data_IF_223465131504
#
_entry.id   IF_223465131504
#
_cell.length_a   1.000
_cell.length_b   1.000
_cell.length_c   1.000
_cell.angle_alpha   90.00
_cell.angle_beta   90.00
_cell.angle_gamma   90.00
#
_symmetry.space_group_name_H-M   'P 1'
#
loop_
_entity.id
_entity.type
_entity.pdbx_description
1 polymer ?
#
# COMPACT_ATOMS: atom_id res chain seq x y z
N UNK A 1 32.80 -2.68 -43.48
CA UNK A 1 31.54 -3.37 -44.05
C UNK A 1 31.01 -4.61 -44.36
N UNK A 2 30.13 -5.36 -43.51
CA UNK A 2 29.21 -4.53 -42.84
C UNK A 2 29.00 -5.64 -41.43
N UNK A 3 28.12 -4.84 -40.49
CA UNK A 3 27.70 -5.23 -39.84
C UNK A 3 26.44 -5.25 -40.26
N UNK A 4 25.18 -6.19 -39.78
CA UNK A 4 24.40 -6.42 -38.69
C UNK A 4 23.64 -7.85 -37.96
N UNK A 5 22.93 -7.53 -37.00
CA UNK A 5 21.68 -7.23 -36.93
C UNK A 5 21.71 -7.65 -35.32
N UNK A 6 21.19 -7.00 -34.27
CA UNK A 6 20.34 -6.93 -33.07
C UNK A 6 20.43 -8.28 -31.71
N UNK A 7 20.98 -8.31 -30.99
CA UNK A 7 20.42 -8.89 -29.77
C UNK A 7 19.00 -9.38 -29.59
N UNK A 8 18.80 -10.32 -29.52
CA UNK A 8 18.00 -10.94 -29.09
C UNK A 8 17.33 -10.67 -27.57
N UNK A 9 16.72 -9.41 -26.91
CA UNK A 9 16.27 -8.96 -26.30
C UNK A 9 14.91 -9.80 -25.33
N UNK A 10 15.76 -11.06 -24.54
CA UNK A 10 14.51 -12.13 -24.07
C UNK A 10 13.29 -11.03 -24.11
N UNK A 11 12.32 -11.12 -24.47
CA UNK A 11 10.60 -11.03 -24.35
C UNK A 11 10.40 -10.45 -22.27
N UNK A 12 10.02 -9.39 -22.24
CA UNK A 12 9.22 -9.41 -20.59
C UNK A 12 8.80 -10.29 -20.15
N UNK A 13 8.95 -10.85 -19.58
CA UNK A 13 8.37 -12.05 -19.15
C UNK A 13 6.95 -10.90 -18.14
N UNK A 14 5.58 -11.62 -18.44
CA UNK A 14 4.43 -10.73 -18.19
C UNK A 14 4.92 -10.56 -16.58
N UNK A 15 4.61 -9.03 -16.08
CA UNK A 15 5.04 -8.82 -15.05
C UNK A 15 4.03 -9.51 -14.20
N UNK A 16 3.54 -9.88 -12.64
CA UNK A 16 2.69 -10.51 -12.08
C UNK A 16 1.79 -9.30 -11.79
N UNK A 17 0.27 -9.70 -12.14
CA UNK A 17 -0.66 -8.36 -11.50
C UNK A 17 -0.77 -8.74 -9.70
N UNK A 18 -1.37 -8.31 -9.53
CA UNK A 18 -1.37 -8.09 -7.69
C UNK A 18 -2.65 -8.68 -7.49
N UNK A 19 -2.89 -9.73 -6.40
CA UNK A 19 -4.22 -10.35 -6.52
C UNK A 19 -5.20 -9.47 -5.89
N UNK A 20 -4.90 -8.56 -5.13
CA UNK A 20 -5.72 -7.50 -4.44
C UNK A 20 -6.36 -6.64 -5.53
N UNK A 21 -5.80 -6.10 -5.80
CA UNK A 21 -6.16 -4.81 -7.11
C UNK A 21 -5.83 -5.48 -8.34
N UNK A 22 -5.51 -6.37 -9.12
CA UNK A 22 -5.52 -6.44 -10.17
C UNK A 22 -5.15 -6.01 -11.04
N UNK A 23 -3.80 -4.99 -10.49
CA UNK A 23 -2.81 -3.79 -11.08
C UNK A 23 -1.53 -4.40 -10.81
N UNK A 24 -0.74 -4.14 -11.88
CA UNK A 24 0.80 -4.20 -12.09
C UNK A 24 1.58 -3.24 -11.01
N UNK A 25 2.17 -3.42 -9.63
CA UNK A 25 2.72 -2.54 -8.89
C UNK A 25 3.73 -3.57 -8.47
N UNK A 26 5.14 -3.05 -7.65
CA UNK A 26 5.84 -3.85 -6.64
C UNK A 26 4.76 -4.11 -4.86
N UNK A 27 5.28 -4.37 -4.27
CA UNK A 27 4.93 -4.84 -2.91
C UNK A 27 5.48 -3.89 -1.98
N UNK A 28 5.97 -3.00 -2.31
CA UNK A 28 6.49 -1.47 -1.73
C UNK A 28 5.78 -0.64 -2.57
N UNK A 29 4.86 -0.37 -3.22
CA UNK A 29 3.97 0.69 -3.59
C UNK A 29 2.05 0.37 -3.29
N UNK A 30 1.63 1.05 -3.24
CA UNK A 30 -0.09 1.09 -2.67
C UNK A 30 -0.36 0.34 -4.07
N UNK A 31 -1.37 -0.38 -3.37
CA UNK A 31 -2.40 -0.60 -4.54
C UNK A 31 -3.27 0.53 -5.01
N UNK A 32 -3.75 -0.01 -6.95
CA UNK A 32 -3.71 0.95 -7.34
C UNK A 32 -5.36 0.56 -7.72
N UNK A 33 -6.32 1.53 -7.75
CA UNK A 33 -8.13 1.71 -7.90
C UNK A 33 -8.33 2.69 -9.14
N UNK A 34 -9.56 2.06 -9.73
CA UNK A 34 -10.16 3.88 -10.60
C UNK A 34 -11.59 3.56 -9.90
N UNK A 35 -11.71 4.86 -9.30
CA UNK A 35 -12.53 5.09 -8.81
C UNK A 35 -13.87 5.86 -9.91
N UNK A 36 -15.04 5.54 -9.71
CA UNK A 36 -16.30 5.64 -10.61
C UNK A 36 -16.68 7.14 -10.60
N UNK A 37 -16.56 7.54 -8.74
CA UNK A 37 -17.30 8.39 -8.62
C UNK A 37 -15.56 9.64 -7.59
N UNK A 38 -16.02 11.42 -7.90
CA UNK A 38 -14.89 11.90 -7.06
C UNK A 38 -14.72 11.37 -5.52
N UNK A 39 -13.94 11.13 -4.95
CA UNK A 39 -13.70 10.81 -3.73
C UNK A 39 -12.76 11.91 -2.87
N UNK A 40 -13.79 12.16 -1.76
CA UNK A 40 -13.91 13.20 -0.81
C UNK A 40 -12.37 13.38 -0.44
N UNK A 41 -11.98 14.85 -0.78
CA UNK A 41 -10.77 15.78 -0.96
C UNK A 41 -10.60 15.06 0.94
N UNK A 42 -10.92 14.95 1.86
CA UNK A 42 -10.83 14.52 3.15
C UNK A 42 -10.20 13.41 3.33
N UNK A 43 -10.22 12.51 2.62
CA UNK A 43 -10.11 11.01 2.41
C UNK A 43 -8.74 10.71 1.45
N UNK A 44 -8.24 11.95 1.16
CA UNK A 44 -7.39 11.77 -0.33
C UNK A 44 -6.32 11.62 0.71
N UNK A 45 -4.90 11.08 0.85
CA UNK A 45 -3.97 11.23 1.19
C UNK A 45 -3.06 12.43 0.19
N UNK A 46 -2.52 13.00 0.85
CA UNK A 46 -1.74 14.44 1.16
C UNK A 46 -0.14 14.32 -0.02
N UNK A 47 0.16 12.64 0.31
CA UNK A 47 1.62 12.05 -0.22
C UNK A 47 1.34 11.59 -1.58
N UNK A 48 0.30 10.67 -2.12
CA UNK A 48 0.47 10.46 -3.49
C UNK A 48 -0.80 11.12 -3.84
N UNK A 49 -1.52 11.74 -3.41
CA UNK A 49 -3.14 12.55 -3.79
C UNK A 49 -4.06 11.06 -4.40
N UNK A 50 -3.99 9.94 -3.58
CA UNK A 50 -5.01 8.93 -4.41
C UNK A 50 -5.78 8.91 -2.67
N UNK A 51 -6.77 8.05 -2.75
CA UNK A 51 -7.79 8.15 -1.67
C UNK A 51 -6.95 6.71 -0.91
N UNK A 52 -6.79 6.79 0.86
CA UNK A 52 -5.91 6.61 1.41
C UNK A 52 -6.00 5.10 1.66
N UNK A 53 -5.54 4.42 1.57
CA UNK A 53 -5.05 3.02 1.80
C UNK A 53 -3.93 3.01 2.95
N UNK A 54 -5.06 1.91 4.42
CA UNK A 54 -4.68 1.48 5.39
C UNK A 54 -3.93 3.10 5.97
N UNK A 55 -5.11 3.58 6.22
CA UNK A 55 -4.90 5.15 7.25
C UNK A 55 -3.79 5.40 8.54
N UNK A 56 -3.25 5.96 8.58
CA UNK A 56 -2.23 6.44 9.38
C UNK A 56 -2.65 7.98 9.94
N UNK A 57 -3.23 7.99 11.34
CA UNK A 57 -3.19 9.04 12.04
C UNK A 57 -1.60 9.69 12.78
N UNK A 58 -1.46 10.72 12.49
CA UNK A 58 -0.16 11.57 13.03
C UNK A 58 -0.77 12.02 14.52
N UNK A 59 0.60 12.00 15.47
CA UNK A 59 0.15 12.73 16.65
C UNK A 59 -0.32 13.92 16.50
N UNK A 60 -0.50 15.30 15.28
CA UNK A 60 -0.45 15.97 14.88
C UNK A 60 -2.32 16.30 14.29
N UNK A 61 -2.53 15.43 14.02
CA UNK A 61 -4.15 15.34 13.45
C UNK A 61 -4.39 15.05 11.95
N UNK A 62 -3.40 14.67 10.93
CA UNK A 62 -3.40 14.24 9.74
C UNK A 62 -2.84 12.89 9.61
N UNK A 63 -3.52 12.64 8.43
CA UNK A 63 -3.91 10.93 7.40
C UNK A 63 -2.78 10.93 6.70
N UNK A 64 -2.57 9.87 6.63
CA UNK A 64 -1.95 9.42 5.10
C UNK A 64 -2.17 7.55 5.40
N UNK A 65 -1.58 7.46 4.61
CA UNK A 65 -1.37 5.84 3.78
C UNK A 65 -0.18 5.02 4.34
N UNK A 66 -0.45 3.84 5.19
CA UNK A 66 0.88 3.43 5.33
C UNK A 66 1.80 3.54 5.20
N UNK A 67 1.68 3.16 3.72
CA UNK A 67 3.11 3.08 2.81
C UNK A 67 3.81 4.20 3.01
N UNK A 68 3.00 4.91 2.35
CA UNK A 68 3.33 6.51 2.21
C UNK A 68 4.44 7.37 3.19
N UNK A 69 3.09 7.13 4.34
CA UNK A 69 3.69 7.64 5.30
C UNK A 69 5.31 6.83 5.77
N UNK A 70 5.65 5.49 5.83
CA UNK A 70 6.35 5.12 6.35
C UNK A 70 7.59 5.12 5.46
N UNK A 71 7.15 5.41 4.05
CA UNK A 71 8.46 6.05 3.41
C UNK A 71 8.83 7.33 3.23
N UNK A 72 8.38 8.13 3.76
CA UNK A 72 8.81 9.74 3.63
C UNK A 72 9.19 9.80 5.31
N UNK A 73 9.08 9.00 6.07
CA UNK A 73 9.72 9.12 7.42
C UNK A 73 11.08 8.47 7.01
N UNK A 74 11.56 7.50 6.32
CA UNK A 74 13.03 7.03 6.13
C UNK A 74 14.18 8.16 5.63
N UNK A 75 13.33 9.66 5.05
CA UNK A 75 14.35 10.50 4.56
C UNK A 75 13.94 11.81 5.69
N UNK A 76 12.80 12.17 5.98
CA UNK A 76 12.32 13.02 7.13
C UNK A 76 12.15 12.46 8.38
N UNK A 77 11.63 13.56 8.91
CA UNK A 77 11.51 13.36 10.27
C UNK A 77 9.27 14.38 10.94
N UNK A 78 9.05 15.10 9.77
CA UNK A 78 7.95 15.85 9.77
C UNK A 78 6.89 15.81 9.43
N UNK A 79 6.11 16.22 9.84
CA UNK A 79 4.42 15.90 8.91
C UNK A 79 4.43 17.00 7.76
N UNK A 80 4.27 16.35 6.64
CA UNK A 80 4.19 17.17 5.08
C UNK A 80 3.55 18.41 5.05
N UNK A 81 1.97 18.34 6.09
CA UNK A 81 1.23 19.16 5.52
C UNK A 81 2.02 20.63 6.73
N UNK A 82 1.97 20.45 8.38
CA UNK A 82 2.34 21.59 9.57
C UNK A 82 3.81 21.16 9.70
N UNK A 83 4.61 20.68 9.08
CA UNK A 83 5.73 20.46 9.49
C UNK A 83 6.43 19.87 11.09
N UNK A 84 4.94 19.80 12.02
CA UNK A 84 5.53 19.60 13.12
C UNK A 84 6.19 18.24 13.22
N UNK A 85 7.02 17.54 14.22
CA UNK A 85 8.01 16.65 14.22
C UNK A 85 7.15 15.21 14.07
N UNK A 86 7.35 13.98 13.45
CA UNK A 86 6.47 13.15 13.09
C UNK A 86 7.49 11.53 13.17
N UNK A 87 7.69 10.50 14.43
CA UNK A 87 7.67 9.39 14.20
C UNK A 87 6.86 8.34 13.87
N UNK A 88 7.45 7.28 13.44
CA UNK A 88 5.93 6.16 12.82
C UNK A 88 4.88 5.48 13.98
N UNK A 89 6.65 5.14 15.08
CA UNK A 89 5.87 4.77 16.48
C UNK A 89 4.89 5.43 17.25
N UNK A 90 4.70 6.61 16.81
CA UNK A 90 3.42 7.38 17.66
C UNK A 90 2.30 7.41 16.93
N UNK A 91 2.43 6.85 15.08
CA UNK A 91 1.46 7.01 14.37
C UNK A 91 0.06 5.75 14.72
N UNK A 92 -1.10 6.16 14.40
CA UNK A 92 -1.80 5.13 15.32
C UNK A 92 -3.03 4.87 13.71
N UNK A 93 -3.61 3.61 13.19
CA UNK A 93 -4.13 3.33 12.52
C UNK A 93 -5.58 4.11 12.87
N UNK A 94 -6.45 4.38 11.79
CA UNK A 94 -7.28 5.76 12.02
C UNK A 94 -8.55 4.96 12.21
N UNK A 95 -9.31 5.74 12.47
CA UNK A 95 -10.50 4.96 13.40
C UNK A 95 -11.49 4.09 12.27
N UNK A 96 -11.91 3.32 12.89
CA UNK A 96 -12.74 2.45 12.39
C UNK A 96 -14.06 2.98 11.46
N UNK A 97 -14.61 4.50 11.52
CA UNK A 97 -15.60 4.87 10.47
C UNK A 97 -14.52 5.34 9.47
N UNK A 98 -13.52 5.92 9.20
CA UNK A 98 -12.82 6.35 8.25
C UNK A 98 -12.33 5.04 7.12
N UNK A 99 -11.89 3.87 8.17
CA UNK A 99 -11.84 2.45 7.36
C UNK A 99 -13.05 2.30 6.25
N UNK A 100 -14.38 2.32 7.13
CA UNK A 100 -15.57 1.97 6.58
C UNK A 100 -16.04 2.93 5.64
N UNK A 101 -15.15 4.48 5.95
CA UNK A 101 -15.84 5.11 4.30
C UNK A 101 -14.85 5.06 3.44
N UNK A 102 -14.03 4.53 3.26
CA UNK A 102 -13.13 4.57 2.51
C UNK A 102 -13.11 2.73 1.61
N UNK A 103 -13.20 1.51 2.85
CA UNK A 103 -14.06 0.74 1.99
C UNK A 103 -15.23 0.78 1.12
N UNK A 104 -15.90 1.49 1.06
CA UNK A 104 -17.56 1.76 0.60
C UNK A 104 -17.34 2.44 -0.58
N UNK A 105 -15.82 3.15 -0.88
CA UNK A 105 -15.81 3.59 -2.05
C UNK A 105 -15.92 3.19 -3.38
N UNK A 106 -16.76 3.72 -4.64
CA UNK A 106 -16.93 2.67 -5.94
C UNK A 106 -15.71 3.03 -6.36
N UNK A 107 -14.97 1.26 -7.62
CA UNK A 107 -14.38 1.25 -7.73
C UNK A 107 -15.19 0.04 -8.98
N UNK A 108 -14.21 0.62 -10.24
CA UNK A 108 -13.98 -0.15 -11.47
C UNK A 108 -13.42 -1.42 -11.17
N UNK A 109 -14.01 -3.02 -12.16
CA UNK A 109 -12.73 -3.98 -12.30
C UNK A 109 -11.84 -3.15 -13.19
N UNK A 110 -10.40 -3.70 -12.85
CA UNK A 110 -9.07 -2.98 -14.17
C UNK A 110 -9.09 -3.69 -15.16
N UNK A 111 -10.11 -4.88 -15.50
CA UNK A 111 -9.99 -5.89 -16.37
C UNK A 111 -11.34 -5.74 -17.89
N UNK A 112 -11.54 -4.44 -18.39
CA UNK A 112 -12.98 -4.13 -19.28
C UNK A 112 -13.09 -4.73 -20.41
N UNK A 113 -12.46 -5.34 -20.65
CA UNK A 113 -12.34 -6.44 -21.67
C UNK A 113 -13.06 -7.84 -21.41
N UNK A 114 -13.14 -8.24 -20.04
CA UNK A 114 -14.05 -9.51 -19.09
C UNK A 114 -15.07 -9.07 -18.23
N UNK A 115 -14.87 -7.69 -17.80
CA UNK A 115 -15.78 -6.96 -16.35
C UNK A 115 -15.38 -5.72 -16.33
N UNK A 116 -17.52 -5.62 -16.26
CA UNK A 116 -17.44 -4.00 -16.42
C UNK A 116 -18.25 -3.66 -15.13
N UNK A 117 -17.85 -4.66 -13.68
CA UNK A 117 -18.42 -4.43 -13.20
C UNK A 117 -18.03 -3.05 -12.06
N UNK A 118 -19.15 -2.69 -11.01
CA UNK A 118 -18.69 -1.65 -10.25
C UNK A 118 -19.25 -1.93 -8.99
N UNK A 119 -18.38 -1.98 -7.81
CA UNK A 119 -18.44 -2.24 -6.80
C UNK A 119 -17.28 -1.97 -5.62
N UNK A 120 -18.17 -2.06 -4.09
CA UNK A 120 -17.63 -1.49 -3.69
C UNK A 120 -15.30 -1.73 -3.43
N UNK A 121 -14.55 -1.22 -3.38
CA UNK A 121 -13.13 -1.08 -2.75
C UNK A 121 -12.46 -2.09 -1.81
N UNK A 122 -13.57 -2.84 -1.06
CA UNK A 122 -13.55 -4.10 -0.17
C UNK A 122 -13.85 -5.17 -0.78
N UNK A 123 -15.10 -5.30 -1.74
CA UNK A 123 -15.23 -6.62 -2.51
C UNK A 123 -14.40 -6.75 -3.64
N UNK A 124 -13.45 -5.91 -4.14
CA UNK A 124 -12.77 -6.33 -5.20
C UNK A 124 -11.56 -7.25 -5.34
N UNK A 125 -11.16 -7.98 -4.39
CA UNK A 125 -10.41 -8.75 -3.81
C UNK A 125 -11.48 -10.26 -4.14
N UNK A 126 -12.64 -9.85 -3.46
CA UNK A 126 -13.30 -11.69 -3.54
C UNK A 126 -14.08 -11.38 -5.04
N UNK A 127 -14.21 -10.42 -5.83
CA UNK A 127 -14.72 -10.05 -6.76
C UNK A 127 -13.99 -11.20 -7.86
N UNK A 128 -12.27 -10.83 -7.55
CA UNK A 128 -11.78 -11.70 -8.30
C UNK A 128 -11.59 -13.38 -8.12
N UNK A 129 -11.61 -13.84 -6.72
CA UNK A 129 -12.02 -14.91 -6.41
C UNK A 129 -13.38 -15.63 -7.02
N UNK A 130 -14.14 -14.99 -6.99
CA UNK A 130 -15.53 -15.68 -7.15
C UNK A 130 -16.30 -15.39 -8.53
N UNK A 131 -15.57 -14.37 -9.82
CA UNK A 131 -16.30 -14.07 -10.38
C UNK A 131 -15.65 -14.84 -11.40
N UNK A 132 -15.82 -15.34 -12.78
CA UNK A 132 -15.63 -15.33 -14.19
C UNK A 132 -14.09 -14.65 -14.94
N UNK A 133 -13.64 -13.79 -14.01
CA UNK A 133 -12.53 -12.77 -14.37
C UNK A 133 -11.35 -13.45 -14.44
N UNK A 134 -10.87 -14.06 -14.90
CA UNK A 134 -9.43 -14.85 -15.27
C UNK A 134 -7.78 -13.85 -14.95
N UNK A 135 -8.15 -13.55 -13.60
CA UNK A 135 -6.88 -12.91 -13.36
C UNK A 135 -5.67 -13.25 -13.72
N UNK A 136 -4.86 -13.36 -14.60
CA UNK A 136 -3.84 -13.14 -14.66
C UNK A 136 -2.53 -13.75 -13.76
N UNK A 137 -2.24 -14.81 -13.52
CA UNK A 137 -1.13 -15.60 -12.10
C UNK A 137 -1.01 -14.48 -11.24
N UNK A 138 -1.38 -13.86 -10.34
CA UNK A 138 -0.68 -13.20 -9.48
C UNK A 138 0.44 -13.64 -8.80
N UNK A 139 1.27 -13.30 -8.43
CA UNK A 139 2.48 -13.65 -7.62
C UNK A 139 3.01 -12.55 -6.79
N UNK A 140 1.86 -12.70 -5.88
CA UNK A 140 2.80 -12.12 -4.08
C UNK A 140 1.97 -13.03 -3.07
N UNK A 141 3.35 -13.45 -2.63
CA UNK A 141 3.23 -14.18 -1.06
C UNK A 141 2.74 -12.88 -0.12
N UNK A 142 2.62 -13.58 1.08
CA UNK A 142 2.11 -12.73 1.84
C UNK A 142 2.90 -11.97 2.65
N UNK A 143 3.07 -10.17 2.77
CA UNK A 143 4.27 -9.47 3.37
C UNK A 143 4.39 -10.04 4.66
N UNK A 144 5.18 -10.50 5.12
CA UNK A 144 5.41 -11.12 6.94
C UNK A 144 5.63 -9.97 7.88
N UNK A 145 4.57 -8.80 8.20
CA UNK A 145 4.81 -8.03 8.87
C UNK A 145 6.08 -9.01 10.48
N UNK A 146 7.03 -8.21 10.07
CA UNK A 146 8.46 -8.79 10.83
C UNK A 146 7.80 -8.17 12.67
N UNK A 147 7.40 -9.35 13.36
CA UNK A 147 6.94 -8.88 14.47
C UNK A 147 8.46 -8.38 15.56
N UNK A 148 8.74 -7.93 15.81
CA UNK A 148 9.52 -6.49 16.27
C UNK A 148 9.33 -7.66 17.51
N UNK A 149 10.54 -8.68 17.77
CA UNK A 149 11.24 -9.18 19.11
C UNK A 149 11.52 -8.28 19.67
N UNK A 150 11.51 -8.88 21.67
CA UNK A 150 11.72 -7.78 22.17
C UNK A 150 13.50 -7.73 21.99
N UNK A 151 13.49 -6.20 22.45
CA UNK A 151 14.78 -5.53 22.27
C UNK A 151 15.48 -6.20 23.41
N UNK A 152 16.72 -7.17 23.50
CA UNK A 152 17.69 -7.50 24.23
C UNK A 152 18.01 -6.08 24.91
N UNK A 153 17.95 -6.21 26.50
CA UNK A 153 19.03 -4.94 27.20
C UNK A 153 19.92 -5.06 27.20
N UNK A 154 21.00 -4.64 27.38
CA UNK A 154 22.14 -4.80 27.61
C UNK A 154 22.46 -4.80 29.14
N UNK A 155 23.57 -5.95 29.56
CA UNK A 155 23.55 -6.60 30.50
C UNK A 155 24.44 -5.88 31.61
N UNK A 156 23.72 -5.64 33.03
CA UNK A 156 24.01 -5.37 34.43
C UNK A 156 25.13 -6.22 34.62
N UNK A 157 26.31 -5.95 34.82
CA UNK A 157 27.49 -6.53 35.46
C UNK A 157 27.00 -6.19 36.70
N UNK A 158 26.83 -7.32 37.40
CA UNK A 158 26.76 -7.70 38.99
C UNK A 158 28.18 -7.82 39.45
N UNK A 159 28.82 -6.45 40.10
CA UNK A 159 30.07 -6.58 40.88
C UNK A 159 29.64 -7.57 42.22
N UNK A 160 30.54 -8.78 42.48
CA UNK A 160 30.47 -9.22 43.36
C UNK A 160 31.13 -8.14 44.89
N UNK A 161 29.61 -8.46 45.43
CA UNK A 161 29.84 -8.17 47.41
C UNK A 161 30.94 -8.88 47.92
N UNK A 162 31.90 -8.23 48.41
CA UNK A 162 32.71 -8.68 50.23
C UNK A 162 33.78 -10.16 50.18
#
# INVERSE_FOLDING_TARGET
MNQPDLADDPDPSPEPLCAVCGQHHSPEENHFYTYTEDVDDDLVCHICLQALLDPLDTPCGHTYCTLCLTNFLVEKDFCPVDRKPVVLQHCKKSSILVNKLLNKLLVTCPFPEHCTEVLQRCDLQHHFQTSDVNVPAASQEPVQILQEGPIPLPGISLLPSA
#
